data_IF_629030583212
#
_entry.id   IF_629030583212
#
_cell.length_a   1.000
_cell.length_b   1.000
_cell.length_c   1.000
_cell.angle_alpha   90.00
_cell.angle_beta   90.00
_cell.angle_gamma   90.00
#
_symmetry.space_group_name_H-M   'P 1'
#
loop_
_entity.id
_entity.type
_entity.pdbx_description
1 polymer ?
#
# COMPACT_ATOMS: atom_id res chain seq x y z
N UNK A 1 -20.19 -7.26 6.55
CA UNK A 1 -18.96 -7.18 7.46
C UNK A 1 -17.53 -7.34 6.37
N UNK A 2 -16.55 -6.51 6.43
CA UNK A 2 -15.53 -6.29 5.33
C UNK A 2 -14.93 -8.76 5.64
N UNK A 3 -14.30 -9.31 4.39
CA UNK A 3 -13.58 -10.49 4.91
C UNK A 3 -12.68 -10.36 5.63
N UNK A 4 -12.03 -11.35 6.01
CA UNK A 4 -10.75 -11.74 6.63
C UNK A 4 -9.70 -11.61 5.48
N UNK A 5 -8.98 -10.76 5.35
CA UNK A 5 -7.65 -10.35 4.59
C UNK A 5 -6.66 -10.62 5.70
N UNK A 6 -5.44 -11.98 4.79
CA UNK A 6 -4.16 -12.24 5.35
C UNK A 6 -3.57 -11.72 4.46
N UNK A 7 -1.99 -11.20 5.58
CA UNK A 7 -1.48 -10.18 4.85
C UNK A 7 0.15 -11.21 5.18
N UNK A 8 0.72 -11.53 4.00
CA UNK A 8 2.04 -12.32 3.53
C UNK A 8 3.05 -11.06 3.64
N UNK A 9 4.22 -11.59 4.70
CA UNK A 9 5.14 -10.53 5.00
C UNK A 9 6.13 -11.27 5.16
N UNK A 10 7.39 -10.68 4.78
CA UNK A 10 8.74 -11.54 5.53
C UNK A 10 8.91 -10.63 6.46
N UNK A 11 9.35 -11.28 7.93
CA UNK A 11 9.94 -10.47 9.37
C UNK A 11 11.40 -10.47 9.00
N UNK A 12 12.15 -10.83 8.46
CA UNK A 12 13.69 -10.83 7.81
C UNK A 12 13.77 -9.71 7.24
N UNK A 13 13.23 -9.14 6.50
CA UNK A 13 13.66 -7.88 5.88
C UNK A 13 13.48 -6.45 6.73
N UNK A 14 14.86 -6.04 6.38
CA UNK A 14 14.88 -4.70 7.56
C UNK A 14 13.91 -3.59 7.01
N UNK A 15 13.14 -3.84 6.12
CA UNK A 15 12.22 -2.80 5.51
C UNK A 15 10.77 -3.32 5.55
N UNK A 16 10.41 -4.22 5.40
CA UNK A 16 8.79 -4.69 5.73
C UNK A 16 9.13 -5.23 6.96
N UNK A 17 9.50 -5.93 7.70
CA UNK A 17 9.57 -6.03 8.80
C UNK A 17 8.63 -4.56 9.97
N UNK A 18 9.12 -3.60 10.03
CA UNK A 18 8.95 -3.09 10.86
C UNK A 18 7.86 -2.27 10.47
N UNK A 19 7.70 -1.95 9.16
CA UNK A 19 6.62 -1.64 8.42
C UNK A 19 4.85 -1.92 9.02
N UNK A 20 5.19 -3.37 8.94
CA UNK A 20 4.11 -4.12 8.87
C UNK A 20 4.06 -4.53 10.19
N UNK A 21 5.30 -4.26 11.53
CA UNK A 21 4.44 -4.26 12.64
C UNK A 21 4.01 -2.74 13.02
N UNK A 22 4.43 -1.89 12.65
CA UNK A 22 3.50 -0.60 12.78
C UNK A 22 2.52 -0.95 12.42
N UNK A 23 1.94 -1.00 11.59
CA UNK A 23 0.65 -1.41 10.75
C UNK A 23 -0.43 -2.67 11.69
N UNK A 24 0.34 -3.57 12.06
CA UNK A 24 -0.20 -4.68 13.19
C UNK A 24 -0.48 -4.00 14.36
N UNK A 25 0.13 -3.06 14.74
CA UNK A 25 -0.15 -2.23 16.34
C UNK A 25 -1.09 -1.18 16.20
N UNK A 26 -1.27 -0.70 14.87
CA UNK A 26 -2.17 0.38 14.81
C UNK A 26 -3.68 -1.17 14.31
N UNK A 27 -3.72 -1.99 13.88
CA UNK A 27 -5.20 -2.76 13.63
C UNK A 27 -5.60 -3.13 15.25
N UNK A 28 -4.33 -4.05 15.91
CA UNK A 28 -4.53 -4.02 17.60
C UNK A 28 -5.22 -2.72 18.05
N UNK A 29 -4.81 -1.73 18.13
CA UNK A 29 -5.00 -0.32 18.88
C UNK A 29 -6.73 0.25 18.26
N UNK A 30 -6.99 -0.14 17.06
CA UNK A 30 -7.98 0.49 16.13
C UNK A 30 -9.40 -1.44 16.45
N UNK A 31 -8.50 -2.24 17.27
CA UNK A 31 -9.53 -3.42 17.04
C UNK A 31 -9.96 -3.82 15.76
N UNK A 32 -9.10 -4.88 15.22
CA UNK A 32 -9.89 -4.78 13.69
C UNK A 32 -9.29 -6.03 13.91
N UNK A 33 -10.33 -6.69 13.83
CA UNK A 33 -10.02 -8.28 13.77
C UNK A 33 -10.34 -8.89 12.41
N UNK A 34 -10.58 -8.38 11.56
CA UNK A 34 -10.70 -8.67 10.11
C UNK A 34 -9.49 -9.02 9.10
N UNK A 35 -8.24 -8.81 9.88
CA UNK A 35 -6.64 -8.23 9.69
C UNK A 35 -6.00 -9.05 10.34
N UNK A 36 -5.10 -10.09 9.74
CA UNK A 36 -4.07 -11.02 9.85
C UNK A 36 -3.05 -10.61 9.18
N UNK A 37 -1.86 -10.79 9.89
CA UNK A 37 -0.66 -10.92 9.54
C UNK A 37 0.38 -12.32 9.94
N UNK A 38 1.06 -13.10 8.87
CA UNK A 38 1.50 -13.72 8.35
C UNK A 38 3.11 -13.82 7.98
N UNK A 39 4.22 -14.13 8.77
CA UNK A 39 5.72 -14.23 8.85
C UNK A 39 6.06 -15.45 7.97
N UNK A 40 5.71 -14.88 6.07
CA UNK A 40 6.35 -16.41 5.62
C UNK A 40 7.88 -16.76 5.97
N UNK A 41 9.06 -16.35 6.84
CA UNK A 41 10.18 -16.33 7.34
C UNK A 41 9.99 -17.46 8.30
N UNK A 42 8.77 -17.52 8.88
CA UNK A 42 8.67 -18.71 10.00
C UNK A 42 7.21 -19.27 9.98
N UNK A 43 6.82 -18.91 9.27
CA UNK A 43 5.21 -19.90 8.93
C UNK A 43 5.44 -20.39 7.63
N UNK A 44 4.08 -21.12 7.50
CA UNK A 44 4.43 -21.86 5.97
C UNK A 44 3.98 -21.02 5.18
N UNK A 45 4.20 -20.92 3.92
CA UNK A 45 3.94 -20.60 2.62
C UNK A 45 2.49 -20.62 2.33
N UNK A 46 1.27 -19.79 1.64
CA UNK A 46 0.44 -20.51 1.11
C UNK A 46 0.68 -21.94 -0.10
N UNK A 47 -0.50 -22.39 -0.02
CA UNK A 47 -0.80 -23.31 -1.28
C UNK A 47 -0.50 -22.89 -2.59
N UNK A 48 0.81 -23.37 -3.36
CA UNK A 48 1.12 -22.90 -4.35
C UNK A 48 1.70 -21.60 -5.01
N UNK A 49 2.50 -20.99 -3.76
CA UNK A 49 3.31 -19.79 -3.93
C UNK A 49 4.63 -20.33 -3.20
N UNK A 50 5.60 -20.25 -4.06
CA UNK A 50 7.16 -20.24 -3.70
C UNK A 50 7.50 -18.76 -2.85
N UNK A 51 7.93 -19.30 -1.71
CA UNK A 51 8.55 -18.21 -1.00
C UNK A 51 9.26 -16.72 -1.60
N UNK A 52 10.13 -17.53 -2.56
CA UNK A 52 11.26 -16.28 -3.49
C UNK A 52 10.08 -15.32 -4.21
N UNK A 53 8.48 -15.99 -4.43
CA UNK A 53 7.48 -14.83 -5.19
C UNK A 53 7.27 -13.84 -3.97
N UNK A 54 6.96 -14.56 -2.90
CA UNK A 54 6.95 -13.81 -1.40
C UNK A 54 7.69 -12.72 -0.95
N UNK A 55 8.52 -13.05 -1.56
CA UNK A 55 9.71 -12.23 -1.03
C UNK A 55 10.15 -10.93 -1.65
N UNK A 56 9.91 -10.98 -3.22
CA UNK A 56 10.08 -10.10 -4.06
C UNK A 56 8.49 -8.60 -3.87
N UNK A 57 7.61 -8.65 -2.66
CA UNK A 57 6.38 -8.11 -3.31
C UNK A 57 5.74 -8.34 -1.84
N UNK A 58 5.03 -7.63 -1.17
CA UNK A 58 4.10 -7.67 -0.35
C UNK A 58 2.80 -8.41 -1.36
N UNK A 59 2.13 -9.37 -0.37
CA UNK A 59 1.05 -10.33 -0.43
C UNK A 59 0.21 -10.46 0.43
N UNK A 60 -1.28 -10.21 0.16
CA UNK A 60 -2.70 -10.51 1.02
C UNK A 60 -3.58 -11.28 0.60
N UNK A 61 -3.96 -12.26 0.98
CA UNK A 61 -4.84 -13.18 0.97
C UNK A 61 -6.52 -12.62 1.11
N UNK A 62 -7.46 -12.67 0.62
CA UNK A 62 -8.96 -12.54 0.64
C UNK A 62 -10.13 -13.20 -0.32
N UNK A 63 -10.28 -13.82 0.66
CA UNK A 63 -11.74 -14.82 0.22
C UNK A 63 -10.87 -15.98 -1.10
N UNK A 64 -9.58 -16.74 -1.01
CA UNK A 64 -9.21 -17.03 -1.72
C UNK A 64 -8.38 -16.14 -2.92
N UNK A 65 -8.56 -15.16 -3.09
CA UNK A 65 -7.76 -14.07 -3.77
C UNK A 65 -6.56 -13.62 -3.41
N UNK A 66 -5.62 -14.02 -4.06
CA UNK A 66 -4.14 -13.40 -3.77
C UNK A 66 -3.93 -12.11 -4.65
N UNK A 67 -4.16 -10.78 -3.55
CA UNK A 67 -3.66 -9.73 -4.25
C UNK A 67 -1.82 -9.55 -3.90
N UNK A 68 -1.75 -8.98 -5.10
CA UNK A 68 0.06 -8.54 -4.90
C UNK A 68 0.67 -7.04 -5.07
N UNK A 69 1.58 -6.96 -4.38
CA UNK A 69 2.49 -5.39 -4.45
C UNK A 69 0.86 -4.93 -4.22
N UNK A 70 0.84 -3.11 -4.23
CA UNK A 70 0.35 -2.10 -4.36
C UNK A 70 -1.48 -3.00 -3.85
N UNK A 71 -1.91 -3.69 -4.69
CA UNK A 71 -3.33 -3.69 -4.03
C UNK A 71 -3.62 -4.53 -3.07
N UNK A 72 -2.55 -5.33 -2.72
CA UNK A 72 -2.34 -5.61 -1.48
C UNK A 72 -2.62 -4.38 -0.29
N UNK A 73 -1.64 -3.83 -0.46
CA UNK A 73 -1.33 -2.13 0.57
C UNK A 73 -2.97 -1.61 0.66
N UNK A 74 -2.96 -1.41 -0.58
CA UNK A 74 -4.72 -1.07 -0.67
C UNK A 74 -5.74 -1.52 -0.11
N UNK A 75 -5.85 -2.80 -0.19
CA UNK A 75 -6.79 -3.65 0.77
C UNK A 75 -6.20 -3.45 2.21
N UNK A 76 -5.49 -3.51 2.04
CA UNK A 76 -4.54 -3.29 3.75
C UNK A 76 -4.95 -2.21 4.50
N UNK A 77 -4.66 -0.89 3.73
CA UNK A 77 -4.84 0.34 4.58
C UNK A 77 -6.26 0.81 4.22
N UNK A 78 -7.28 0.26 3.27
CA UNK A 78 -8.51 0.15 3.15
C UNK A 78 -9.34 0.07 4.82
N UNK A 79 -8.84 -0.97 5.74
CA UNK A 79 -9.26 -1.25 6.98
C UNK A 79 -8.33 -0.69 7.77
N UNK A 80 -7.38 -0.12 7.78
CA UNK A 80 -6.87 1.13 8.86
C UNK A 80 -7.21 2.11 8.61
N UNK A 81 -7.84 2.34 9.86
CA UNK A 81 -8.80 3.94 9.87
C UNK A 81 -7.86 5.15 9.40
N UNK A 82 -6.37 5.48 9.49
CA UNK A 82 -5.63 6.57 9.36
C UNK A 82 -5.19 6.33 7.80
N UNK A 83 -4.92 5.54 7.50
CA UNK A 83 -4.56 4.52 5.91
C UNK A 83 -5.94 4.67 4.73
N UNK A 84 -7.23 4.97 5.23
CA UNK A 84 -7.92 4.94 4.42
C UNK A 84 -8.20 6.16 3.16
N UNK A 85 -7.34 6.93 3.82
CA UNK A 85 -7.56 8.54 2.80
C UNK A 85 -6.43 8.49 2.12
N UNK A 86 -5.40 7.63 2.55
CA UNK A 86 -4.33 7.25 1.65
C UNK A 86 -4.79 6.07 0.99
N UNK A 87 -5.26 5.17 0.64
CA UNK A 87 -5.53 4.12 0.24
C UNK A 87 -6.48 4.75 -0.57
N UNK A 88 -7.85 5.17 -0.32
CA UNK A 88 -8.43 6.06 -1.53
C UNK A 88 -7.86 7.03 -2.38
N UNK A 89 -6.41 7.81 -2.24
CA UNK A 89 -5.81 8.51 -3.03
C UNK A 89 -4.70 8.01 -3.61
N UNK A 90 -4.72 6.57 -3.50
CA UNK A 90 -3.28 5.63 -4.18
C UNK A 90 -4.24 4.91 -5.12
N UNK A 91 -5.98 4.46 -4.57
CA UNK A 91 -6.68 3.63 -5.31
C UNK A 91 -7.31 4.51 -6.51
N UNK A 92 -7.37 5.71 -6.35
CA UNK A 92 -7.82 6.82 -7.39
C UNK A 92 -6.43 6.67 -7.88
N UNK A 93 -6.74 6.27 -9.47
CA UNK A 93 -6.18 6.30 -10.26
C UNK A 93 -5.32 7.10 -10.76
N UNK A 94 -4.30 7.49 -10.35
CA UNK A 94 -3.46 8.72 -9.76
C UNK A 94 -3.28 9.68 -11.05
N UNK A 95 -3.84 10.59 -10.88
CA UNK A 95 -3.71 11.51 -11.66
C UNK A 95 -3.56 11.69 -13.44
N UNK A 96 -3.80 10.72 -14.00
CA UNK A 96 -3.47 10.07 -15.32
C UNK A 96 -4.35 11.20 -16.43
N UNK A 97 -4.91 12.05 -15.86
CA UNK A 97 -5.10 13.58 -16.90
C UNK A 97 -5.29 14.48 -16.47
N UNK A 98 -4.59 14.62 -14.87
CA UNK A 98 -4.81 16.24 -14.12
C UNK A 98 -3.42 16.59 -14.13
N UNK A 99 -1.83 15.65 -13.36
CA UNK A 99 -0.63 15.98 -13.37
C UNK A 99 -0.25 17.49 -14.75
N UNK A 100 -0.83 16.82 -16.06
CA UNK A 100 -0.74 17.34 -17.52
C UNK A 100 -1.25 18.70 -17.26
N UNK A 101 -2.41 18.79 -16.86
CA UNK A 101 -3.17 19.88 -16.94
C UNK A 101 -2.32 20.94 -15.91
N UNK A 102 -2.50 19.94 -14.50
CA UNK A 102 -1.85 21.55 -13.07
C UNK A 102 -0.53 22.13 -13.74
N UNK A 103 0.84 20.85 -14.24
CA UNK A 103 1.89 20.84 -15.08
C UNK A 103 1.75 21.91 -16.00
N UNK A 104 1.09 22.01 -16.85
CA UNK A 104 0.51 22.90 -18.33
C UNK A 104 -0.08 24.67 -17.51
N UNK A 105 -1.13 23.99 -16.82
CA UNK A 105 -1.45 25.39 -16.75
C UNK A 105 -1.32 26.50 -15.48
N UNK A 106 -0.79 25.52 -14.62
CA UNK A 106 -0.02 26.32 -13.10
C UNK A 106 1.33 26.33 -13.59
N UNK A 107 2.04 25.71 -13.43
CA UNK A 107 3.35 25.45 -13.01
C UNK A 107 4.54 26.57 -14.09
N UNK A 108 4.06 25.63 -15.64
CA UNK A 108 4.65 26.56 -16.97
C UNK A 108 4.48 28.01 -16.83
N UNK A 109 3.07 28.77 -16.41
CA UNK A 109 2.51 29.79 -16.69
C UNK A 109 3.46 30.43 -15.64
N UNK A 110 3.69 29.74 -14.07
CA UNK A 110 4.49 30.63 -13.17
C UNK A 110 5.76 30.51 -13.29
N UNK A 111 6.06 29.84 -13.60
CA UNK A 111 8.02 29.34 -13.89
C UNK A 111 8.06 30.24 -15.04
N UNK A 112 7.83 30.46 -15.69
CA UNK A 112 7.74 31.75 -16.99
C UNK A 112 7.52 32.82 -16.69
N UNK A 113 6.83 33.28 -15.85
CA UNK A 113 6.84 34.71 -14.94
C UNK A 113 7.56 35.01 -14.32
N UNK A 114 8.21 33.93 -13.85
CA UNK A 114 9.49 34.17 -12.37
C UNK A 114 10.91 34.08 -13.32
N UNK A 115 11.03 33.41 -14.59
CA UNK A 115 11.63 33.73 -15.00
C UNK A 115 12.08 35.03 -16.11
N UNK A 116 10.92 35.25 -16.48
CA UNK A 116 10.71 36.90 -16.89
C UNK A 116 11.16 38.08 -15.60
N UNK A 117 11.06 37.97 -14.70
CA UNK A 117 11.31 38.86 -13.74
C UNK A 117 12.81 38.74 -13.58
N UNK A 118 13.69 37.40 -13.83
CA UNK A 118 15.12 37.63 -13.73
C UNK A 118 15.74 38.19 -14.97
N UNK A 119 15.34 38.65 -15.71
CA UNK A 119 16.17 39.54 -17.04
C UNK A 119 15.60 40.71 -16.21
#
# INVERSE_FOLDING_TARGET
MRPLLTVYYNGDCSICGPEVALYRNMAATAQIDNLVFKNIATDSCPSGYQRDSLLRRIHAEENGKMLVGVDAFIAMWLRLPKFKYLAHAINWPIMRGMTGLIYNHILAPWLYRRYMRSL
#
